data_IF_414072399468
#
_entry.id   IF_414072399468
#
_cell.length_a   1.000
_cell.length_b   1.000
_cell.length_c   1.000
_cell.angle_alpha   90.00
_cell.angle_beta   90.00
_cell.angle_gamma   90.00
#
_symmetry.space_group_name_H-M   'P 1'
#
loop_
_entity.id
_entity.type
_entity.pdbx_description
1 polymer ?
#
# COMPACT_ATOMS: atom_id res chain seq x y z
N UNK A 1 -18.97 -18.77 -2.17
CA UNK A 1 -18.75 -17.97 -1.34
C UNK A 1 -18.90 -18.58 0.22
N UNK A 2 -17.40 -18.40 0.40
CA UNK A 2 -16.60 -18.46 1.67
C UNK A 2 -17.63 -17.16 2.94
N UNK A 3 -18.64 -18.65 3.33
CA UNK A 3 -19.23 -17.92 4.17
C UNK A 3 -18.73 -17.63 5.60
N UNK A 4 -17.59 -18.32 6.50
CA UNK A 4 -17.15 -17.57 7.22
C UNK A 4 -15.40 -17.97 7.05
N UNK A 5 -14.20 -16.51 7.66
CA UNK A 5 -13.47 -17.04 7.63
C UNK A 5 -12.87 -17.45 8.95
N UNK A 6 -11.48 -18.81 9.40
CA UNK A 6 -11.12 -19.12 9.98
C UNK A 6 -10.68 -17.55 11.11
N UNK A 7 -11.07 -17.82 12.52
CA UNK A 7 -10.59 -16.68 13.35
C UNK A 7 -9.40 -16.05 13.67
N UNK A 8 -8.52 -16.67 13.20
CA UNK A 8 -7.41 -16.71 12.98
C UNK A 8 -7.34 -15.35 12.10
N UNK A 9 -7.82 -15.84 11.09
CA UNK A 9 -7.80 -15.21 9.86
C UNK A 9 -8.21 -13.39 9.89
N UNK A 10 -9.77 -14.01 10.88
CA UNK A 10 -10.22 -12.41 11.17
C UNK A 10 -9.69 -11.65 12.17
N UNK A 11 -8.47 -12.15 13.33
CA UNK A 11 -7.66 -11.51 13.95
C UNK A 11 -6.67 -10.93 13.47
N UNK A 12 -5.92 -11.65 12.43
CA UNK A 12 -4.94 -10.95 11.80
C UNK A 12 -5.32 -10.11 10.60
N UNK A 13 -6.54 -10.28 9.89
CA UNK A 13 -7.01 -8.88 9.59
C UNK A 13 -7.43 -7.82 10.04
N UNK A 14 -8.10 -7.96 11.56
CA UNK A 14 -7.95 -6.61 12.34
C UNK A 14 -7.26 -6.17 12.72
N UNK A 15 -6.04 -6.77 12.73
CA UNK A 15 -4.60 -6.32 13.54
C UNK A 15 -4.44 -5.65 12.02
N UNK A 16 -3.54 -6.31 11.00
CA UNK A 16 -3.63 -5.21 9.78
C UNK A 16 -4.39 -4.42 9.79
N UNK A 17 -5.51 -3.85 9.64
CA UNK A 17 -6.37 -2.90 9.51
C UNK A 17 -6.13 -2.14 10.51
N UNK A 18 -6.00 -2.17 11.84
CA UNK A 18 -5.65 -1.38 12.92
C UNK A 18 -4.62 -0.68 12.60
N UNK A 19 -3.05 -1.75 12.03
CA UNK A 19 -1.80 -1.24 11.67
C UNK A 19 -2.06 -0.44 10.52
N UNK A 20 -2.74 -0.35 9.43
CA UNK A 20 -2.51 0.36 8.09
C UNK A 20 -3.91 1.40 8.85
N UNK A 21 -4.71 1.60 9.61
CA UNK A 21 -5.08 2.86 9.84
C UNK A 21 -4.33 3.51 11.14
N UNK A 22 -3.76 3.00 11.61
CA UNK A 22 -2.47 3.67 12.80
C UNK A 22 -1.24 4.28 12.01
N UNK A 23 -0.90 3.67 11.01
CA UNK A 23 0.06 4.09 9.65
C UNK A 23 -0.72 5.28 9.29
N UNK A 24 -2.12 5.21 9.05
CA UNK A 24 -2.41 6.35 8.46
C UNK A 24 -2.93 7.80 9.35
N UNK A 25 -2.89 7.44 10.21
CA UNK A 25 -3.02 8.11 11.37
C UNK A 25 -2.29 9.36 11.20
N UNK A 26 -0.78 8.26 11.85
CA UNK A 26 0.60 8.64 11.63
C UNK A 26 0.80 9.32 10.69
N UNK A 27 0.73 9.42 9.53
CA UNK A 27 0.52 9.94 8.40
C UNK A 27 -0.20 10.82 7.91
N UNK A 28 -1.32 11.17 8.24
CA UNK A 28 -2.45 12.58 8.40
C UNK A 28 -1.91 13.47 9.19
N UNK A 29 -0.98 12.88 10.26
CA UNK A 29 -0.42 13.88 11.30
C UNK A 29 0.62 14.40 11.05
N UNK A 30 1.53 14.00 10.45
CA UNK A 30 2.76 13.82 10.35
C UNK A 30 2.88 15.14 8.65
N UNK A 31 2.20 14.49 7.72
CA UNK A 31 2.30 15.15 6.41
C UNK A 31 1.16 16.26 5.95
N UNK A 32 1.38 17.47 7.31
CA UNK A 32 0.93 18.53 6.96
C UNK A 32 -0.89 18.67 6.75
N UNK A 33 -1.66 17.31 7.58
CA UNK A 33 -3.20 16.91 7.65
C UNK A 33 -3.25 16.21 6.22
N UNK A 34 -2.48 15.73 5.25
CA UNK A 34 -2.53 14.13 4.55
C UNK A 34 -2.39 12.71 5.18
N UNK A 35 -3.63 11.83 4.98
CA UNK A 35 -3.55 10.39 5.48
C UNK A 35 -2.57 9.61 3.83
N UNK A 36 -1.52 9.15 4.72
CA UNK A 36 -1.17 7.73 3.75
C UNK A 36 -1.60 7.04 2.68
N UNK A 37 -2.78 6.70 3.02
CA UNK A 37 -4.15 5.83 2.35
C UNK A 37 -5.04 6.61 1.47
N UNK A 38 -4.81 7.85 1.69
CA UNK A 38 -5.82 8.88 1.26
C UNK A 38 -5.56 9.39 -0.20
N UNK A 39 -5.14 8.17 -0.93
CA UNK A 39 -4.51 8.60 -2.37
C UNK A 39 -5.53 9.12 -3.37
N UNK A 40 -6.47 9.17 -3.27
CA UNK A 40 -7.64 10.03 -3.45
C UNK A 40 -7.27 11.38 -3.44
N UNK A 41 -6.92 11.99 -2.36
CA UNK A 41 -6.97 13.38 -1.54
C UNK A 41 -5.22 13.96 -2.10
N UNK A 42 -4.53 12.80 -2.31
CA UNK A 42 -3.12 12.78 -2.38
C UNK A 42 -3.08 13.39 -4.26
N UNK A 43 -4.07 12.20 -5.28
CA UNK A 43 -4.14 12.80 -6.41
C UNK A 43 -4.69 14.14 -6.84
N UNK A 44 -5.88 14.83 -6.17
CA UNK A 44 -6.69 15.86 -6.16
C UNK A 44 -5.62 16.76 -6.12
N UNK A 45 -4.53 16.67 -4.84
CA UNK A 45 -4.34 18.19 -4.75
C UNK A 45 -2.61 17.89 -5.61
N UNK A 46 -2.25 16.95 -5.78
CA UNK A 46 -1.60 17.28 -7.34
C UNK A 46 -2.25 17.56 -8.16
N UNK A 47 -3.06 17.42 -8.97
CA UNK A 47 -3.95 17.57 -9.86
C UNK A 47 -3.84 19.72 -9.87
N UNK A 48 -4.43 19.78 -8.08
CA UNK A 48 -4.50 21.37 -8.01
C UNK A 48 -3.02 21.96 -8.04
N UNK A 49 -1.82 21.71 -7.78
CA UNK A 49 -0.61 22.05 -7.52
C UNK A 49 -0.05 22.20 -8.92
N UNK A 50 -0.59 21.26 -9.85
CA UNK A 50 0.01 21.15 -11.33
C UNK A 50 -0.71 22.50 -12.12
N UNK A 51 -2.25 22.77 -11.76
CA UNK A 51 -2.40 24.17 -12.53
C UNK A 51 -1.67 25.48 -11.86
N UNK A 52 -1.36 25.25 -10.73
CA UNK A 52 -0.97 26.47 -9.97
C UNK A 52 0.62 26.43 -10.08
N UNK A 53 1.22 25.58 -10.76
CA UNK A 53 3.18 25.60 -11.27
C UNK A 53 3.61 25.43 -9.93
N UNK A 54 3.56 24.79 -8.52
CA UNK A 54 4.06 25.10 -7.81
C UNK A 54 4.13 23.35 -7.71
N UNK A 55 5.59 23.33 -8.63
CA UNK A 55 6.54 22.40 -9.00
C UNK A 55 7.30 21.39 -7.73
N UNK A 56 7.42 21.88 -6.61
CA UNK A 56 8.56 21.14 -6.00
C UNK A 56 7.28 19.97 -4.99
N UNK A 57 5.76 20.94 -4.87
CA UNK A 57 4.58 20.21 -3.92
C UNK A 57 4.24 19.18 -4.71
N UNK A 58 4.08 19.25 -5.70
CA UNK A 58 3.52 18.24 -6.93
C UNK A 58 4.49 17.11 -7.18
N UNK A 59 6.02 17.19 -7.19
CA UNK A 59 7.01 16.35 -7.50
C UNK A 59 6.60 15.43 -6.21
N UNK A 60 7.05 16.27 -4.87
CA UNK A 60 6.32 15.09 -3.58
C UNK A 60 5.42 14.35 -3.74
N UNK A 61 4.21 15.17 -4.10
CA UNK A 61 2.99 13.85 -4.21
C UNK A 61 3.24 13.07 -5.09
N UNK A 62 3.78 13.27 -6.40
CA UNK A 62 4.21 12.23 -7.57
C UNK A 62 4.86 11.12 -6.79
N UNK A 63 5.73 11.27 -6.22
CA UNK A 63 6.98 10.18 -5.59
C UNK A 63 6.27 9.28 -4.64
N UNK A 64 4.99 9.77 -3.79
CA UNK A 64 4.20 9.16 -2.91
C UNK A 64 3.55 8.33 -3.57
N UNK A 65 2.52 8.80 -4.58
CA UNK A 65 1.99 8.13 -5.24
C UNK A 65 2.63 6.72 -6.09
N UNK A 66 3.78 7.30 -6.42
CA UNK A 66 5.21 6.10 -7.62
C UNK A 66 5.32 4.88 -6.32
N UNK A 67 5.97 5.13 -4.73
CA UNK A 67 6.53 4.76 -3.84
C UNK A 67 5.02 3.46 -3.61
N UNK A 68 3.84 4.22 -3.47
CA UNK A 68 3.17 3.31 -3.24
C UNK A 68 2.70 2.16 -4.04
N UNK A 69 2.31 2.79 -5.61
CA UNK A 69 2.50 1.53 -6.55
C UNK A 69 3.73 0.43 -6.83
N UNK A 70 4.88 1.32 -6.34
CA UNK A 70 6.07 0.32 -6.18
C UNK A 70 5.72 -1.06 -5.06
N UNK A 71 5.10 -0.56 -4.09
CA UNK A 71 5.12 -1.64 -2.97
C UNK A 71 4.14 -2.42 -3.15
N UNK A 72 3.22 -2.16 -3.64
CA UNK A 72 1.84 -3.21 -4.64
C UNK A 72 2.29 -4.11 -5.14
N UNK A 73 3.05 -3.47 -6.34
CA UNK A 73 3.85 -4.32 -7.40
C UNK A 73 4.86 -5.36 -6.66
N UNK A 74 5.45 -4.95 -5.88
CA UNK A 74 6.55 -5.47 -5.17
C UNK A 74 5.71 -7.08 -4.20
N UNK A 75 4.79 -6.54 -3.74
CA UNK A 75 3.94 -7.63 -3.31
C UNK A 75 2.91 -8.33 -4.34
N UNK A 76 3.10 -8.26 -5.56
CA UNK A 76 2.66 -9.23 -6.66
C UNK A 76 3.52 -9.84 -7.37
N UNK A 77 5.14 -9.00 -6.72
CA UNK A 77 6.21 -9.85 -7.07
C UNK A 77 6.65 -11.27 -6.12
N UNK A 78 5.86 -10.74 -4.98
CA UNK A 78 6.55 -11.64 -3.65
C UNK A 78 5.42 -13.13 -3.59
N UNK A 79 4.00 -12.28 -3.77
CA UNK A 79 2.68 -13.20 -3.16
C UNK A 79 2.16 -13.67 -4.89
N UNK A 80 2.07 -15.14 -5.09
CA UNK A 80 0.92 -15.68 -5.96
C UNK A 80 -0.28 -15.55 -5.98
N UNK A 81 -1.18 -14.93 -6.98
CA UNK A 81 -2.59 -14.79 -7.10
C UNK A 81 -3.25 -15.99 -6.74
N UNK A 82 -2.87 -17.12 -6.16
CA UNK A 82 -3.89 -17.58 -5.10
C UNK A 82 -4.30 -17.19 -3.89
N UNK A 83 -5.62 -16.96 -3.62
CA UNK A 83 -6.33 -16.48 -2.85
C UNK A 83 -6.44 -17.74 -0.96
N UNK A 84 -5.62 -17.43 -0.02
CA UNK A 84 -5.31 -18.53 1.04
C UNK A 84 -4.37 -19.61 1.00
N UNK A 85 -3.24 -18.83 0.89
CA UNK A 85 -2.10 -19.75 0.68
C UNK A 85 -1.17 -19.66 1.73
N UNK A 86 -1.68 -19.27 3.27
CA UNK A 86 -0.42 -18.74 4.33
C UNK A 86 0.84 -19.65 4.18
N UNK A 87 1.77 -18.71 3.74
CA UNK A 87 3.18 -19.43 3.31
C UNK A 87 4.32 -18.11 3.76
N UNK A 88 5.62 -18.94 3.44
CA UNK A 88 6.72 -18.05 3.52
C UNK A 88 6.83 -16.95 2.80
N UNK A 89 5.52 -17.14 1.46
CA UNK A 89 5.97 -15.62 0.70
C UNK A 89 5.25 -14.22 1.97
N UNK A 90 4.54 -14.55 2.54
CA UNK A 90 4.03 -13.66 3.01
C UNK A 90 4.45 -13.04 4.15
N UNK A 91 4.69 -14.25 5.47
CA UNK A 91 5.55 -13.44 6.45
C UNK A 91 7.10 -12.88 5.75
N UNK A 92 7.39 -13.63 4.28
CA UNK A 92 8.43 -11.73 3.98
C UNK A 92 8.30 -10.86 3.84
N UNK A 93 6.94 -10.59 3.21
CA UNK A 93 6.27 -9.50 3.14
C UNK A 93 5.92 -8.28 4.12
N UNK A 94 5.42 -8.86 4.98
CA UNK A 94 5.55 -8.35 6.38
C UNK A 94 6.77 -7.59 7.19
N UNK A 95 7.64 -9.07 7.00
CA UNK A 95 8.85 -8.28 7.53
C UNK A 95 9.63 -7.20 6.57
N UNK A 96 9.57 -7.12 5.38
CA UNK A 96 9.89 -5.80 4.25
C UNK A 96 8.98 -4.45 4.79
N UNK A 97 7.51 -5.27 5.08
CA UNK A 97 6.80 -3.49 5.53
C UNK A 97 7.36 -3.27 7.03
N UNK A 98 7.29 -4.26 8.41
CA UNK A 98 8.16 -3.65 9.23
C UNK A 98 9.62 -3.03 8.58
N UNK A 99 10.25 -3.78 8.25
CA UNK A 99 11.63 -2.73 7.41
C UNK A 99 11.52 -1.42 7.09
N UNK A 100 10.41 -1.15 6.18
CA UNK A 100 10.01 0.03 5.25
C UNK A 100 9.61 1.06 6.41
N UNK A 101 8.51 0.54 7.78
CA UNK A 101 8.00 0.97 8.55
C UNK A 101 9.22 1.67 9.53
N UNK A 102 9.99 0.83 10.09
CA UNK A 102 11.27 1.19 10.56
C UNK A 102 11.97 2.15 10.11
N UNK A 103 12.25 2.08 8.43
CA UNK A 103 13.01 3.32 7.61
C UNK A 103 12.57 4.29 7.92
N UNK A 104 11.15 4.63 7.96
CA UNK A 104 10.36 5.32 7.60
C UNK A 104 10.27 6.58 9.26
N UNK A 105 10.27 5.50 10.33
CA UNK A 105 10.01 6.54 11.54
C UNK A 105 11.74 6.96 11.86
N UNK A 106 12.50 6.03 11.56
CA UNK A 106 13.69 6.75 11.71
C UNK A 106 14.21 8.14 11.11
N UNK A 107 13.62 7.85 9.50
CA UNK A 107 13.77 9.29 8.99
C UNK A 107 12.49 10.60 9.23
N UNK A 108 11.50 10.09 9.37
CA UNK A 108 10.67 11.10 10.40
C UNK A 108 11.21 11.66 11.34
N UNK A 109 11.78 10.85 12.14
CA UNK A 109 12.20 11.32 13.62
C UNK A 109 13.30 12.20 13.29
N UNK A 110 13.90 12.51 12.20
CA UNK A 110 14.97 13.56 11.41
C UNK A 110 14.16 14.84 10.60
N UNK A 111 13.28 14.97 10.85
CA UNK A 111 12.17 15.60 9.55
C UNK A 111 13.29 15.37 8.19
N UNK A 112 13.42 14.20 8.02
CA UNK A 112 13.34 13.54 6.46
C UNK A 112 12.40 13.34 5.60
N UNK A 113 11.68 14.04 4.67
CA UNK A 113 10.63 14.15 3.71
C UNK A 113 10.90 12.55 2.84
N UNK A 114 12.10 11.89 2.95
CA UNK A 114 12.16 10.39 2.64
C UNK A 114 11.50 9.47 3.19
N UNK A 115 11.43 9.70 4.68
CA UNK A 115 10.56 8.70 5.40
C UNK A 115 8.42 8.54 4.75
N UNK A 116 8.21 9.58 4.40
CA UNK A 116 7.13 9.47 3.67
C UNK A 116 6.83 8.21 2.55
N UNK A 117 8.20 8.47 1.60
CA UNK A 117 8.34 7.41 0.75
C UNK A 117 8.54 5.72 1.01
N UNK A 118 8.88 5.77 2.42
CA UNK A 118 9.06 4.46 2.52
C UNK A 118 7.91 4.11 3.48
N UNK A 119 7.17 5.10 4.17
CA UNK A 119 5.47 4.74 4.52
C UNK A 119 4.53 4.19 3.76
N UNK A 120 4.95 5.07 2.59
CA UNK A 120 3.55 5.30 1.12
C UNK A 120 4.44 3.71 0.34
N UNK A 121 5.22 3.33 0.23
CA UNK A 121 5.63 1.92 -0.12
C UNK A 121 5.25 0.64 0.81
N UNK A 122 5.01 0.90 1.94
CA UNK A 122 5.21 -0.23 2.71
C UNK A 122 3.39 -0.45 3.41
N UNK A 123 2.74 0.93 2.84
CA UNK A 123 0.93 0.57 2.63
C UNK A 123 1.07 0.06 1.60
N UNK A 124 1.47 0.36 0.19
CA UNK A 124 1.08 0.16 -1.12
C UNK A 124 1.55 -1.63 -1.01
N UNK A 125 2.42 -2.09 -0.18
CA UNK A 125 2.36 -3.92 -0.27
C UNK A 125 1.78 -4.08 0.55
N UNK A 126 1.75 -3.69 1.87
CA UNK A 126 0.26 -3.78 2.56
C UNK A 126 -1.16 -4.27 2.26
N UNK A 127 -1.56 -2.95 1.38
CA UNK A 127 -2.99 -3.27 0.41
C UNK A 127 -2.75 -4.43 -0.39
N UNK A 128 -1.95 -3.85 -1.02
CA UNK A 128 -1.84 -5.64 -2.15
C UNK A 128 -2.03 -6.74 -1.36
N UNK A 129 -1.24 -7.12 -0.51
CA UNK A 129 -0.97 -8.68 0.40
C UNK A 129 -2.29 -8.65 1.33
N UNK A 130 -3.34 -7.76 1.72
CA UNK A 130 -4.09 -8.14 2.22
C UNK A 130 -4.91 -7.93 1.20
N UNK A 131 -5.40 -7.20 -0.07
CA UNK A 131 -6.31 -8.14 -1.27
C UNK A 131 -6.02 -9.04 -1.83
N UNK A 132 -5.08 -9.50 -2.26
CA UNK A 132 -4.90 -10.81 -2.95
C UNK A 132 -5.11 -11.84 -1.19
N UNK A 133 -4.66 -11.74 -0.25
CA UNK A 133 -5.12 -13.01 1.14
C UNK A 133 -7.11 -12.90 1.12
N UNK A 134 -7.71 -11.65 1.18
CA UNK A 134 -8.93 -11.59 1.25
C UNK A 134 -9.65 -12.14 -0.06
N UNK A 135 -8.63 -12.28 -1.49
CA UNK A 135 -9.78 -12.65 -2.70
C UNK A 135 -10.16 -11.43 -2.70
N UNK A 136 -9.76 -10.25 -2.78
CA UNK A 136 -10.54 -9.22 -3.36
C UNK A 136 -11.29 -8.47 -2.38
N UNK A 137 -12.15 -9.58 -1.37
CA UNK A 137 -12.83 -9.28 -0.81
C UNK A 137 -13.08 -7.54 0.22
N UNK A 138 -11.98 -7.52 0.80
CA UNK A 138 -11.73 -6.73 1.71
C UNK A 138 -11.14 -5.31 0.96
N UNK A 139 -11.46 -3.69 0.82
CA UNK A 139 -11.03 -2.95 0.27
C UNK A 139 -11.96 -1.66 0.56
N UNK A 140 -10.74 -1.27 1.15
CA UNK A 140 -11.70 0.43 1.67
C UNK A 140 -12.12 1.61 0.75
N UNK A 141 -11.08 2.15 -0.63
CA UNK A 141 -11.04 2.78 -1.16
C UNK A 141 -10.96 2.54 -2.95
N UNK A 142 -11.87 3.36 -3.72
CA UNK A 142 -11.44 3.23 -5.27
C UNK A 142 -10.58 3.21 -5.88
N UNK A 143 -9.76 4.94 -5.40
CA UNK A 143 -8.69 5.20 -6.21
C UNK A 143 -6.95 3.99 -5.43
N UNK A 144 -7.32 4.15 -4.03
CA UNK A 144 -6.13 3.33 -3.82
C UNK A 144 -6.19 1.70 -4.14
N UNK A 145 -7.69 0.99 -4.27
CA UNK A 145 -7.65 -0.16 -4.95
C UNK A 145 -7.34 -0.05 -6.59
N UNK A 146 -7.18 0.96 -7.52
CA UNK A 146 -6.68 0.91 -8.43
C UNK A 146 -5.69 0.96 -8.29
N UNK A 147 -4.55 1.53 -7.89
CA UNK A 147 -3.13 1.62 -7.91
C UNK A 147 -2.56 0.28 -7.21
N UNK A 148 -3.33 -0.32 -5.98
CA UNK A 148 -2.67 -1.37 -5.80
C UNK A 148 -3.18 -2.31 -6.54
N UNK A 149 -3.93 -2.74 -7.53
CA UNK A 149 -4.38 -3.40 -8.90
C UNK A 149 -3.64 -3.38 -9.77
N UNK A 150 -3.14 -2.18 -10.23
CA UNK A 150 -1.92 -1.37 -10.98
C UNK A 150 -1.10 -2.47 -10.56
N UNK A 151 -0.49 -1.59 -9.74
CA UNK A 151 0.99 -2.29 -8.63
C UNK A 151 0.88 -4.10 -9.25
N UNK A 152 -0.13 -4.76 -8.46
CA UNK A 152 0.00 -6.11 -8.47
C UNK A 152 0.08 -7.04 -9.72
N UNK A 153 -0.60 -6.21 -11.20
CA UNK A 153 -0.84 -6.41 -12.32
C UNK A 153 0.72 -6.49 -12.87
N UNK A 154 1.48 -5.39 -12.29
CA UNK A 154 3.34 -4.87 -12.77
C UNK A 154 3.81 -5.82 -12.11
N UNK A 155 3.87 -6.40 -10.90
CA UNK A 155 4.20 -7.46 -10.22
C UNK A 155 4.22 -8.45 -10.91
N UNK A 156 2.89 -8.80 -10.73
CA UNK A 156 2.64 -10.61 -11.54
C UNK A 156 3.30 -10.50 -13.13
N UNK A 157 3.28 -9.25 -14.00
CA UNK A 157 4.27 -9.26 -15.41
C UNK A 157 5.68 -10.04 -15.06
N UNK A 158 6.56 -8.75 -14.12
CA UNK A 158 7.72 -8.82 -13.73
C UNK A 158 8.05 -10.56 -13.13
N UNK A 159 6.98 -11.11 -12.46
CA UNK A 159 7.58 -12.45 -12.11
C UNK A 159 7.27 -13.67 -13.52
N UNK A 160 6.80 -13.21 -14.25
CA UNK A 160 6.19 -13.72 -15.28
C UNK A 160 4.70 -15.03 -15.42
N UNK A 161 4.14 -14.69 -14.57
CA UNK A 161 3.26 -15.22 -14.48
C UNK A 161 2.16 -14.69 -15.28
N UNK A 162 1.04 -14.85 -16.17
CA UNK A 162 -0.02 -14.54 -16.92
C UNK A 162 -1.06 -13.61 -15.67
N UNK A 163 -1.26 -12.21 -16.31
CA UNK A 163 -2.36 -11.63 -15.55
C UNK A 163 -3.55 -12.23 -15.61
N UNK A 164 -4.46 -13.12 -15.21
CA UNK A 164 -5.59 -13.28 -14.99
C UNK A 164 -6.32 -12.83 -14.25
N UNK A 165 -6.92 -11.27 -15.50
CA UNK A 165 -7.26 -10.12 -14.92
C UNK A 165 -9.22 -10.89 -14.83
N UNK A 166 -9.87 -10.48 -14.07
CA UNK A 166 -11.35 -11.05 -13.82
C UNK A 166 -11.96 -12.10 -14.26
N UNK A 167 -12.42 -12.72 -13.21
CA UNK A 167 -14.36 -13.79 -13.18
C UNK A 167 -15.29 -12.49 -12.24
#
# INVERSE_FOLDING_TARGET
>A
MLTRLPRWVEIGAFLLAFLAGSVNAVGLLGFSHQAVSHLTGTATLFALDLVRLDGGHSLHLLVILLSFLLGAALSGVLIDNTALKLGRHYGFSLLIEAALLFGAMLLLSHDNSMGHYLASAACGLQNAMVSTYSGSVIRTTHLSGIFTDLGTMLGNRLRGTPSTAGG
#
